data_IF_633980093052
#
_entry.id   IF_633980093052
#
_cell.length_a   1.000
_cell.length_b   1.000
_cell.length_c   1.000
_cell.angle_alpha   90.00
_cell.angle_beta   90.00
_cell.angle_gamma   90.00
#
_symmetry.space_group_name_H-M   'P 1'
#
loop_
_entity.id
_entity.type
_entity.pdbx_description
1 polymer ?
#
# COMPACT_ATOMS: atom_id res chain seq x y z
N UNK A 1 9.75 -2.79 7.18
CA UNK A 1 8.35 -3.15 7.51
C UNK A 1 8.23 -4.86 7.88
N UNK A 2 7.66 -4.43 9.11
CA UNK A 2 7.21 -5.40 9.69
C UNK A 2 5.79 -5.79 10.19
N UNK A 3 5.04 -7.09 9.34
CA UNK A 3 3.70 -7.09 9.17
C UNK A 3 3.50 -8.56 9.99
N UNK A 4 2.10 -8.40 10.84
CA UNK A 4 1.44 -9.34 11.04
C UNK A 4 0.62 -10.44 10.28
N UNK A 5 0.58 -11.81 10.16
CA UNK A 5 0.29 -12.63 9.08
C UNK A 5 -1.11 -12.24 9.37
N UNK A 6 -1.77 -12.36 10.70
CA UNK A 6 -3.37 -12.08 10.46
C UNK A 6 -3.63 -11.16 11.35
N UNK A 7 -4.06 -9.95 10.58
CA UNK A 7 -4.12 -8.29 10.71
C UNK A 7 -5.19 -7.82 9.88
N UNK A 8 -5.79 -6.76 10.29
CA UNK A 8 -6.31 -6.00 9.51
C UNK A 8 -6.37 -4.56 9.37
N UNK A 9 -6.29 -4.10 8.37
CA UNK A 9 -5.89 -2.13 8.12
C UNK A 9 -5.16 -1.71 8.68
N UNK A 10 -3.83 -2.87 8.22
CA UNK A 10 -2.43 -2.11 8.67
C UNK A 10 -2.25 -2.19 10.20
N UNK A 11 -2.99 -2.79 11.04
CA UNK A 11 -2.75 -2.59 12.56
C UNK A 11 -1.32 -4.30 12.75
N UNK A 12 -1.10 -3.25 13.95
CA UNK A 12 0.24 -4.06 14.20
C UNK A 12 1.42 -4.05 12.91
N UNK A 13 1.10 -2.91 11.83
CA UNK A 13 2.37 -3.25 10.97
C UNK A 13 3.75 -1.71 12.16
N UNK A 14 4.75 -2.19 11.70
CA UNK A 14 6.02 -1.33 12.12
C UNK A 14 6.43 -1.30 10.61
N UNK A 15 6.44 0.30 10.86
CA UNK A 15 7.22 0.47 9.55
C UNK A 15 8.84 0.84 9.54
N UNK A 16 9.26 1.37 10.41
CA UNK A 16 10.69 1.79 10.22
C UNK A 16 11.25 0.97 11.61
N UNK A 17 11.30 -0.39 11.25
CA UNK A 17 11.79 -1.20 12.31
C UNK A 17 13.13 -1.04 12.82
N UNK A 18 13.24 -1.22 13.80
CA UNK A 18 14.76 -1.50 14.60
C UNK A 18 15.01 -3.04 15.40
N UNK A 19 15.97 -3.39 16.18
CA UNK A 19 16.62 -4.30 16.44
C UNK A 19 15.68 -4.88 17.69
N UNK A 20 15.25 -3.54 18.69
CA UNK A 20 14.27 -4.10 19.56
C UNK A 20 13.02 -4.47 19.51
N UNK A 21 12.76 -3.85 18.26
CA UNK A 21 11.16 -4.48 18.10
C UNK A 21 10.93 -5.76 17.77
N UNK A 22 12.42 -6.03 16.59
CA UNK A 22 12.67 -7.09 16.55
C UNK A 22 12.74 -8.75 17.71
N UNK A 23 13.38 -8.20 18.93
CA UNK A 23 13.65 -9.01 19.56
C UNK A 23 12.69 -8.67 20.58
N UNK A 24 11.72 -7.89 20.45
CA UNK A 24 10.08 -7.92 21.26
C UNK A 24 9.22 -8.95 20.56
N UNK A 25 9.28 -9.58 19.41
CA UNK A 25 8.43 -10.23 18.89
C UNK A 25 8.91 -11.99 19.73
N UNK A 26 7.71 -12.40 20.58
CA UNK A 26 7.88 -13.55 20.82
C UNK A 26 7.27 -14.85 19.95
N UNK A 27 6.34 -14.35 18.71
CA UNK A 27 5.68 -14.92 17.97
C UNK A 27 6.05 -14.80 16.19
N UNK A 28 7.44 -15.14 16.52
CA UNK A 28 8.09 -14.77 15.19
C UNK A 28 6.82 -15.34 13.83
N UNK A 29 6.49 -16.60 14.02
CA UNK A 29 5.92 -17.46 13.23
C UNK A 29 4.78 -16.76 11.95
N UNK A 30 3.92 -15.05 12.76
CA UNK A 30 2.77 -14.76 12.42
C UNK A 30 3.00 -12.74 11.63
N UNK A 31 4.69 -12.78 11.49
CA UNK A 31 4.98 -12.32 11.09
C UNK A 31 5.85 -12.06 9.62
N UNK A 32 5.60 -11.13 8.80
CA UNK A 32 6.34 -10.75 7.83
C UNK A 32 7.61 -10.01 7.83
N UNK A 33 8.50 -10.48 7.84
CA UNK A 33 9.73 -8.99 7.27
C UNK A 33 10.30 -8.56 5.89
N UNK A 34 9.62 -7.63 5.31
CA UNK A 34 9.42 -6.96 3.76
C UNK A 34 10.19 -5.49 3.99
N UNK A 35 10.87 -6.03 2.74
CA UNK A 35 11.91 -4.37 2.14
C UNK A 35 10.76 -3.42 2.45
N UNK A 36 10.66 -2.18 2.83
CA UNK A 36 9.90 -0.77 2.99
C UNK A 36 10.22 -0.66 1.21
N UNK A 37 9.09 -0.44 0.62
CA UNK A 37 8.76 0.25 -0.65
C UNK A 37 8.71 1.55 -0.52
N UNK A 38 10.11 2.27 -1.32
CA UNK A 38 9.27 4.09 -1.44
C UNK A 38 8.68 4.47 -2.52
N UNK A 39 8.03 5.05 -2.34
CA UNK A 39 7.10 5.62 -3.30
C UNK A 39 7.86 6.92 -3.94
N UNK A 40 7.82 7.04 -5.08
CA UNK A 40 8.26 8.76 -5.76
C UNK A 40 7.21 9.54 -5.59
N UNK A 41 7.39 10.73 -5.30
CA UNK A 41 6.01 11.46 -5.18
C UNK A 41 6.17 12.46 -7.08
N UNK A 42 5.22 11.38 -7.81
CA UNK A 42 5.12 11.86 -9.02
C UNK A 42 3.77 12.58 -9.46
N UNK A 43 3.10 12.79 -8.77
CA UNK A 43 1.98 13.53 -9.66
C UNK A 43 1.84 15.02 -8.70
N UNK A 44 2.10 16.07 -9.50
CA UNK A 44 2.35 17.11 -9.29
C UNK A 44 0.97 17.67 -8.05
N UNK A 45 1.09 18.75 -6.94
CA UNK A 45 -0.01 19.10 -6.58
C UNK A 45 0.27 20.10 -5.69
N UNK A 46 -0.54 21.08 -5.66
CA UNK A 46 -0.78 22.93 -5.16
C UNK A 46 0.21 22.61 -3.92
N UNK A 47 0.48 21.99 -3.41
CA UNK A 47 1.17 21.90 -1.81
C UNK A 47 2.49 21.50 -2.49
N UNK A 48 2.70 20.16 -1.81
CA UNK A 48 3.48 19.12 -2.16
C UNK A 48 3.26 17.99 -3.05
N UNK A 49 4.11 17.11 -4.22
CA UNK A 49 4.04 16.41 -4.92
C UNK A 49 3.09 14.83 -3.85
N UNK A 50 2.42 14.23 -5.03
CA UNK A 50 1.91 13.43 -4.59
C UNK A 50 2.24 12.03 -4.68
N UNK A 51 2.30 10.93 -3.93
CA UNK A 51 2.52 9.61 -4.34
C UNK A 51 1.43 8.84 -5.37
N UNK A 52 1.82 8.19 -5.94
CA UNK A 52 0.41 7.22 -6.59
C UNK A 52 1.42 5.58 -6.38
N UNK A 53 0.26 5.06 -5.88
CA UNK A 53 -0.26 3.96 -6.10
C UNK A 53 -1.04 3.04 -6.97
N UNK A 54 -1.04 2.23 -8.29
CA UNK A 54 -1.51 1.93 -8.63
C UNK A 54 -1.82 0.64 -8.66
N UNK A 55 -2.85 0.22 -8.22
CA UNK A 55 -3.92 -1.36 -7.51
C UNK A 55 -4.30 -2.00 -8.89
N UNK A 56 -3.98 -2.77 -9.60
CA UNK A 56 -4.81 -3.22 -10.77
C UNK A 56 -5.72 -5.01 -10.08
N UNK A 57 -6.86 -4.70 -10.67
CA UNK A 57 -7.81 -5.48 -10.09
C UNK A 57 -7.65 -6.88 -11.33
N UNK A 58 -7.53 -8.38 -10.67
CA UNK A 58 -7.79 -9.40 -11.63
C UNK A 58 -8.99 -10.12 -10.80
N UNK A 59 -9.50 -10.91 -12.25
CA UNK A 59 -10.74 -12.05 -11.82
C UNK A 59 -10.20 -12.91 -12.64
N UNK A 60 -10.08 -14.21 -12.10
CA UNK A 60 -10.09 -15.49 -12.58
C UNK A 60 -10.87 -16.63 -12.27
N UNK A 61 -11.67 -16.87 -13.66
CA UNK A 61 -12.83 -17.43 -13.97
C UNK A 61 -12.31 -19.09 -13.60
N UNK A 62 -13.01 -19.91 -12.96
CA UNK A 62 -12.89 -21.42 -12.83
C UNK A 62 -12.29 -21.76 -14.73
N UNK A 63 -11.76 -22.51 -14.30
CA UNK A 63 -11.31 -23.11 -15.72
C UNK A 63 -10.71 -22.36 -17.37
N UNK A 64 -10.56 -20.73 -17.01
CA UNK A 64 -9.68 -19.47 -17.54
C UNK A 64 -8.08 -20.46 -17.29
N UNK A 65 -7.67 -20.09 -18.56
CA UNK A 65 -5.79 -20.35 -18.18
C UNK A 65 -5.06 -18.81 -18.06
N UNK A 66 -5.62 -18.09 -17.86
CA UNK A 66 -5.27 -16.92 -17.37
C UNK A 66 -6.28 -15.69 -16.39
N UNK A 67 -5.79 -15.13 -15.80
CA UNK A 67 -6.47 -14.26 -15.04
C UNK A 67 -7.00 -12.97 -16.12
N UNK A 68 -8.27 -12.19 -16.26
CA UNK A 68 -8.10 -10.80 -16.89
C UNK A 68 -8.34 -9.74 -15.84
N UNK A 69 -7.79 -8.23 -16.41
CA UNK A 69 -7.66 -7.31 -15.31
C UNK A 69 -9.08 -6.65 -15.77
N UNK A 70 -10.15 -6.58 -15.09
CA UNK A 70 -11.31 -6.17 -14.81
C UNK A 70 -11.47 -4.89 -14.58
N UNK A 71 -10.42 -4.16 -13.70
CA UNK A 71 -10.28 -2.83 -12.80
C UNK A 71 -8.88 -2.23 -12.67
N UNK A 72 -9.12 -1.08 -12.23
CA UNK A 72 -7.63 -0.64 -12.05
C UNK A 72 -8.54 0.05 -10.40
N UNK A 73 -7.40 0.97 -9.08
CA UNK A 73 -7.88 1.76 -8.60
C UNK A 73 -6.78 2.46 -8.56
N UNK A 74 -6.52 3.77 -8.65
CA UNK A 74 -5.53 4.83 -8.19
C UNK A 74 -5.25 5.08 -6.98
N UNK A 75 -4.46 5.26 -6.30
CA UNK A 75 -3.93 5.98 -4.93
C UNK A 75 -3.45 6.96 -4.77
N UNK A 76 -3.56 8.32 -4.05
CA UNK A 76 -2.64 9.46 -4.00
C UNK A 76 -2.57 9.23 -2.53
N UNK A 77 -1.50 9.49 -2.39
CA UNK A 77 -0.65 9.64 -0.60
C UNK A 77 0.22 10.62 -0.46
N UNK A 78 0.43 11.76 0.37
CA UNK A 78 1.16 11.99 0.72
C UNK A 78 2.04 11.96 2.23
N UNK A 79 1.23 10.98 2.66
CA UNK A 79 1.72 10.41 4.24
C UNK A 79 2.64 9.44 3.99
N UNK A 80 3.74 8.80 4.69
CA UNK A 80 4.34 7.95 4.87
C UNK A 80 4.39 6.12 4.66
N UNK A 81 2.60 6.48 4.40
CA UNK A 81 1.89 4.81 3.54
C UNK A 81 0.73 5.43 3.42
N UNK A 82 0.53 4.94 2.00
CA UNK A 82 -1.15 5.21 1.35
C UNK A 82 -2.13 4.85 2.18
N UNK A 83 -2.19 4.65 3.46
CA UNK A 83 -3.47 4.33 3.75
C UNK A 83 -4.05 5.09 4.42
N UNK A 84 -5.40 5.63 4.63
CA UNK A 84 -6.13 6.60 5.26
C UNK A 84 -5.66 7.01 6.27
N UNK A 85 -5.38 6.12 7.45
CA UNK A 85 -4.73 6.36 8.63
C UNK A 85 -3.26 7.61 8.08
N UNK A 86 -2.86 7.70 7.69
CA UNK A 86 -1.49 8.40 7.41
C UNK A 86 -1.70 9.77 6.14
N UNK A 87 -2.97 9.68 6.18
CA UNK A 87 -3.21 10.63 5.21
C UNK A 87 -4.31 11.61 5.65
N UNK A 88 -4.67 11.30 6.95
CA UNK A 88 -5.90 12.56 7.20
C UNK A 88 -5.03 13.27 7.36
N UNK A 89 -6.09 15.08 7.11
CA UNK A 89 -6.00 16.31 7.00
C UNK A 89 -5.02 16.92 5.55
N UNK A 90 -4.89 15.58 5.32
CA UNK A 90 -4.05 16.01 3.58
C UNK A 90 -5.01 16.82 2.88
N UNK A 91 -4.91 17.41 1.87
CA UNK A 91 -5.12 17.45 0.23
C UNK A 91 -4.70 16.99 -0.65
N UNK A 92 -5.94 16.43 -1.94
CA UNK A 92 -5.12 15.76 -2.72
C UNK A 92 -4.80 14.63 -2.73
N UNK A 93 -5.03 13.61 -1.68
CA UNK A 93 -5.01 11.96 -1.17
C UNK A 93 -6.28 11.60 -1.53
N UNK A 94 -6.64 10.29 -1.65
CA UNK A 94 -7.52 9.05 -1.73
C UNK A 94 -7.51 8.20 -3.23
N UNK A 95 -8.07 7.86 -3.64
CA UNK A 95 -8.85 6.79 -4.63
C UNK A 95 -9.41 7.72 -5.72
N UNK A 96 -8.93 7.58 -6.98
CA UNK A 96 -8.97 7.60 -8.04
C UNK A 96 -9.37 6.73 -9.47
N UNK A 97 -9.40 6.87 -9.99
CA UNK A 97 -9.40 6.01 -11.53
C UNK A 97 -8.45 6.00 -12.38
N UNK A 98 -7.41 5.23 -12.71
CA UNK A 98 -6.46 5.38 -13.84
C UNK A 98 -6.93 5.30 -15.33
N UNK A 99 -6.68 6.11 -16.30
CA UNK A 99 -7.15 5.26 -17.54
C UNK A 99 -5.53 5.13 -18.08
N UNK A 100 -5.53 3.91 -18.67
CA UNK A 100 -4.75 3.24 -20.06
C UNK A 100 -4.38 4.06 -21.11
N UNK A 101 -3.17 4.62 -21.78
CA UNK A 101 -3.16 5.35 -23.13
C UNK A 101 -3.35 3.68 -23.69
N UNK A 102 -3.95 4.35 -24.93
CA UNK A 102 -4.10 2.93 -26.09
C UNK A 102 -2.67 2.55 -26.45
#
# INVERSE_FOLDING_TARGET
>A
VLKPLYSFAGKGVIININRFDLEAIKDRENYILQRKVEYAPVVPTPDVPAKAEVRMMLLWERGAARPQLVNNLVRLSKGEMVGVRYNQGKVWVGGSVGFFLP
#
